data_IF_502937487599
#
_entry.id   IF_502937487599
#
_cell.length_a   1.000
_cell.length_b   1.000
_cell.length_c   1.000
_cell.angle_alpha   90.00
_cell.angle_beta   90.00
_cell.angle_gamma   90.00
#
_symmetry.space_group_name_H-M   'P 1'
#
loop_
_entity.id
_entity.type
_entity.pdbx_description
1 polymer ?
#
# COMPACT_ATOMS: atom_id res chain seq x y z
N UNK A 1 13.05 21.91 31.10
CA UNK A 1 12.77 22.14 30.03
C UNK A 1 12.93 20.49 29.30
N UNK A 2 13.77 19.70 29.87
CA UNK A 2 14.58 18.59 29.35
C UNK A 2 13.32 17.31 29.10
N UNK A 3 12.43 17.42 30.30
CA UNK A 3 11.44 16.50 29.86
C UNK A 3 10.29 16.99 28.51
N UNK A 4 10.22 18.01 28.33
CA UNK A 4 9.26 18.59 27.14
C UNK A 4 10.27 17.87 25.61
N UNK A 5 11.33 17.69 25.12
CA UNK A 5 12.13 17.92 24.31
C UNK A 5 11.90 16.22 24.19
N UNK A 6 12.27 15.54 25.47
CA UNK A 6 12.52 13.94 25.36
C UNK A 6 10.81 13.61 24.76
N UNK A 7 10.19 14.06 25.42
CA UNK A 7 8.12 13.58 24.94
C UNK A 7 8.04 13.81 23.72
N UNK A 8 8.51 15.18 22.87
CA UNK A 8 8.22 15.36 21.69
C UNK A 8 9.03 14.20 20.77
N UNK A 9 10.19 13.93 21.37
CA UNK A 9 11.05 13.07 20.20
C UNK A 9 10.55 11.72 20.36
N UNK A 10 9.36 11.12 21.18
CA UNK A 10 8.85 9.93 21.18
C UNK A 10 7.86 9.88 20.68
N UNK A 11 7.18 11.28 20.22
CA UNK A 11 5.74 11.27 19.38
C UNK A 11 5.90 10.79 17.36
N UNK A 12 7.03 11.08 17.49
CA UNK A 12 6.86 10.78 15.91
C UNK A 12 7.18 9.25 15.96
N UNK A 13 8.20 8.52 16.49
CA UNK A 13 8.17 7.38 16.86
C UNK A 13 7.29 6.08 17.24
N UNK A 14 6.49 6.84 18.00
CA UNK A 14 4.61 6.14 18.64
C UNK A 14 4.13 6.19 16.84
N UNK A 15 3.94 7.73 16.56
CA UNK A 15 3.13 7.62 15.35
C UNK A 15 3.80 6.25 14.22
N UNK A 16 5.17 6.82 13.84
CA UNK A 16 5.63 5.76 12.69
C UNK A 16 5.30 4.04 13.14
N UNK A 17 4.97 3.76 14.71
CA UNK A 17 5.18 2.50 14.99
C UNK A 17 3.94 1.94 14.54
N UNK A 18 2.87 3.18 15.10
CA UNK A 18 1.29 2.93 14.77
C UNK A 18 0.88 2.71 13.72
N UNK A 19 1.46 3.66 12.77
CA UNK A 19 1.52 3.94 11.26
C UNK A 19 1.79 2.19 10.08
N UNK A 20 2.95 1.90 10.77
CA UNK A 20 3.55 0.76 10.64
C UNK A 20 2.49 -0.39 10.43
N UNK A 21 2.25 -0.56 11.87
CA UNK A 21 1.63 -1.66 12.18
C UNK A 21 0.30 -1.57 11.81
N UNK A 22 -0.46 -0.65 11.50
CA UNK A 22 -1.52 -0.65 10.98
C UNK A 22 -1.41 -1.18 9.54
N UNK A 23 -0.51 -0.61 8.84
CA UNK A 23 -0.69 -0.90 7.20
C UNK A 23 -0.42 -2.14 7.46
N UNK A 24 0.45 -2.69 8.07
CA UNK A 24 0.88 -4.63 7.98
C UNK A 24 -0.32 -5.35 8.71
N UNK A 25 -1.03 -5.17 9.68
CA UNK A 25 -2.30 -5.71 9.82
C UNK A 25 -3.90 -5.33 9.31
N UNK A 26 -3.78 -4.36 8.33
CA UNK A 26 -4.66 -3.78 7.03
C UNK A 26 -4.60 -4.81 6.47
N UNK A 27 -3.21 -5.14 5.35
CA UNK A 27 -2.81 -5.98 4.08
C UNK A 27 -2.32 -7.19 4.40
N UNK A 28 -2.53 -7.53 5.54
CA UNK A 28 -2.21 -9.01 5.99
C UNK A 28 -2.90 -10.15 5.35
N UNK A 29 -4.38 -9.67 5.11
CA UNK A 29 -5.13 -10.75 4.00
C UNK A 29 -4.57 -10.22 2.40
N UNK A 30 -3.86 -9.57 2.28
CA UNK A 30 -3.42 -9.40 0.61
C UNK A 30 -2.05 -10.15 0.89
N UNK A 31 -1.12 -10.49 1.92
CA UNK A 31 0.10 -11.07 2.01
C UNK A 31 -0.38 -12.61 1.78
N UNK A 32 -1.57 -12.79 2.67
CA UNK A 32 -2.19 -14.49 2.40
C UNK A 32 -2.69 -14.25 1.21
N UNK A 33 -2.97 -13.96 0.38
CA UNK A 33 -3.79 -14.33 -1.13
C UNK A 33 -2.47 -14.21 -1.97
N UNK A 34 -1.37 -13.62 -1.62
CA UNK A 34 0.08 -13.98 -2.50
C UNK A 34 0.64 -14.97 -1.88
N UNK A 35 0.46 -15.73 -1.14
CA UNK A 35 1.03 -17.33 -0.31
C UNK A 35 0.38 -18.48 -1.54
N UNK A 36 -0.95 -18.41 -1.71
CA UNK A 36 -1.68 -19.27 -2.58
C UNK A 36 -0.94 -19.12 -4.36
N UNK A 37 -0.55 -19.89 -4.62
CA UNK A 37 -0.53 -20.43 -6.27
C UNK A 37 -1.36 -19.88 -7.05
N UNK A 38 -2.56 -20.58 -6.79
CA UNK A 38 -3.86 -20.25 -7.82
C UNK A 38 -3.91 -19.26 -7.42
N UNK A 39 -4.27 -18.50 -6.57
CA UNK A 39 -5.40 -17.02 -5.81
C UNK A 39 -3.93 -15.95 -6.28
N UNK A 40 -2.69 -15.93 -6.29
CA UNK A 40 -1.35 -15.64 -6.84
C UNK A 40 -1.56 -15.01 -8.49
N UNK A 41 -1.56 -15.99 -8.71
CA UNK A 41 -1.95 -16.19 -10.56
C UNK A 41 -3.48 -15.09 -10.88
N UNK A 42 -4.51 -15.21 -9.91
CA UNK A 42 -5.55 -14.56 -9.92
C UNK A 42 -5.41 -12.89 -9.96
N UNK A 43 -4.56 -13.09 -8.69
CA UNK A 43 -4.06 -11.46 -8.14
C UNK A 43 -3.65 -10.90 -9.41
N UNK A 44 -2.55 -11.42 -9.72
CA UNK A 44 -1.68 -10.66 -10.95
C UNK A 44 -2.46 -10.50 -12.04
N UNK A 45 -3.39 -11.29 -12.45
CA UNK A 45 -4.33 -10.85 -13.71
C UNK A 45 -5.15 -9.94 -13.58
N UNK A 46 -5.65 -9.77 -12.44
CA UNK A 46 -6.33 -8.27 -11.89
C UNK A 46 -5.65 -7.48 -11.75
N UNK A 47 -4.69 -7.15 -11.00
CA UNK A 47 -3.46 -6.14 -10.97
C UNK A 47 -2.94 -5.49 -12.93
N UNK A 48 -2.89 -6.70 -13.54
CA UNK A 48 -2.50 -6.05 -14.99
C UNK A 48 -3.92 -5.78 -15.86
N UNK A 49 -4.95 -6.37 -15.72
CA UNK A 49 -6.56 -5.74 -15.98
C UNK A 49 -6.21 -4.27 -15.41
N UNK A 50 -5.91 -3.84 -13.74
CA UNK A 50 -6.69 -2.31 -13.84
C UNK A 50 -5.17 -1.90 -14.01
N UNK A 51 -4.13 -1.82 -14.61
CA UNK A 51 -2.77 -1.35 -14.81
C UNK A 51 -3.01 -1.17 -16.45
N UNK A 52 -3.62 -1.92 -17.09
CA UNK A 52 -4.46 -1.98 -18.76
C UNK A 52 -5.40 -1.05 -19.04
N UNK A 53 -6.32 -0.67 -17.86
CA UNK A 53 -7.39 0.10 -17.75
C UNK A 53 -6.53 1.45 -17.81
N UNK A 54 -6.21 1.61 -16.37
CA UNK A 54 -5.54 2.89 -16.23
C UNK A 54 -5.23 3.27 -17.17
N UNK A 55 -3.49 2.88 -18.00
CA UNK A 55 -3.26 2.97 -19.28
C UNK A 55 -4.34 3.79 -20.51
N UNK A 56 -5.29 2.66 -20.25
CA UNK A 56 -6.50 3.42 -21.75
C UNK A 56 -6.93 4.30 -20.86
N UNK A 57 -7.70 4.67 -19.60
CA UNK A 57 -7.77 5.96 -19.82
C UNK A 57 -7.26 7.54 -19.78
N UNK A 58 -5.45 7.09 -19.34
CA UNK A 58 -4.32 8.22 -19.73
C UNK A 58 -4.34 8.29 -21.13
N UNK A 59 -4.54 7.46 -21.95
CA UNK A 59 -4.05 7.41 -23.45
C UNK A 59 -5.13 8.26 -23.90
N UNK A 60 -6.67 7.70 -23.59
CA UNK A 60 -7.64 8.69 -23.56
C UNK A 60 -7.57 10.44 -23.64
N UNK A 61 -7.07 10.05 -22.27
CA UNK A 61 -7.36 12.07 -21.75
C UNK A 61 -5.86 12.46 -22.79
N UNK A 62 -4.83 12.12 -22.73
CA UNK A 62 -3.73 12.49 -23.43
C UNK A 62 -3.78 12.56 -25.00
N UNK A 63 -4.99 12.32 -25.74
CA UNK A 63 -4.28 12.08 -26.83
C UNK A 63 -3.65 11.26 -28.18
N UNK A 64 -2.76 10.36 -26.90
CA UNK A 64 -1.42 9.49 -27.42
C UNK A 64 -1.63 8.33 -28.13
N UNK A 65 -2.08 8.65 -29.44
CA UNK A 65 -2.30 7.51 -30.18
C UNK A 65 -1.68 6.19 -30.31
#
# INVERSE_FOLDING_TARGET
MSNFWVNLYKFPRFLISVLIGFFLTTFQPVFKLLKNKKRKILFIILIAIIIRICYTIIKIMTGIK
#
